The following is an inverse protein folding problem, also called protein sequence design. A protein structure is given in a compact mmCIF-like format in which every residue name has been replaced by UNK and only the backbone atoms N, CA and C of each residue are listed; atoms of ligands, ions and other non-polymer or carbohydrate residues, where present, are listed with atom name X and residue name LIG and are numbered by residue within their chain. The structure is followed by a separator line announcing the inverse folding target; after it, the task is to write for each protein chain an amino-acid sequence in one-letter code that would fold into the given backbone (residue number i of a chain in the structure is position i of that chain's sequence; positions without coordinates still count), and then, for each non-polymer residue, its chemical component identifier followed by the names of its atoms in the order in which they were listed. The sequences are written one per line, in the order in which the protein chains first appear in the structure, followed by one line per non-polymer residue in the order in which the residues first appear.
data_IF_716387565702
#
_entry.id   IF_716387565702
#
_cell.length_a   1.000
_cell.length_b   1.000
_cell.length_c   1.000
_cell.angle_alpha   90.00
_cell.angle_beta   90.00
_cell.angle_gamma   90.00
#
_symmetry.space_group_name_H-M   'P 1'
#
loop_
_entity.id
_entity.type
_entity.pdbx_description
1 polymer ?
#
# COMPACT_ATOMS: atom_id res chain seq x y z
N UNK A 1 20.76 -57.06 -19.00
CA UNK A 1 21.42 -57.68 -18.61
C UNK A 1 21.24 -57.48 -17.10
N UNK A 2 21.06 -57.92 -15.99
CA UNK A 2 20.50 -59.34 -15.48
C UNK A 2 19.67 -59.59 -14.41
N UNK A 3 19.00 -59.43 -14.38
CA UNK A 3 18.17 -60.73 -13.13
C UNK A 3 18.50 -60.09 -11.37
N UNK A 4 17.42 -60.01 -10.51
CA UNK A 4 16.05 -61.03 -10.49
C UNK A 4 15.81 -61.58 -8.90
N UNK A 5 14.34 -62.21 -8.74
CA UNK A 5 14.21 -62.24 -7.24
C UNK A 5 14.43 -61.85 -6.02
N UNK A 6 13.17 -61.54 -5.14
CA UNK A 6 11.62 -62.10 -5.16
C UNK A 6 11.58 -63.07 -3.64
N UNK A 7 10.53 -62.67 -2.76
CA UNK A 7 9.61 -62.97 -1.65
C UNK A 7 9.00 -62.20 -0.92
N UNK A 8 7.73 -61.24 -0.99
CA UNK A 8 6.84 -62.24 0.01
C UNK A 8 7.29 -62.26 1.43
N UNK A 9 6.51 -61.71 2.13
CA UNK A 9 4.80 -61.40 2.64
C UNK A 9 5.12 -61.01 3.92
N UNK A 10 4.27 -59.93 4.22
CA UNK A 10 3.16 -59.64 4.98
C UNK A 10 2.62 -58.58 5.58
N UNK A 11 1.41 -57.79 5.79
CA UNK A 11 0.84 -56.62 5.65
C UNK A 11 0.26 -56.49 6.82
N UNK A 12 0.42 -55.33 7.76
CA UNK A 12 -0.21 -54.96 8.82
C UNK A 12 -0.94 -53.56 8.41
N UNK A 13 -2.19 -53.36 8.11
CA UNK A 13 -3.03 -52.59 7.82
C UNK A 13 -3.80 -52.00 9.32
N UNK A 14 -3.74 -51.50 10.31
CA UNK A 14 -4.74 -51.10 10.79
C UNK A 14 -5.19 -50.04 10.18
N UNK A 15 -6.67 -49.79 9.98
CA UNK A 15 -7.44 -49.12 9.32
C UNK A 15 -7.86 -48.43 10.87
N UNK A 16 -8.17 -46.74 10.36
CA UNK A 16 -9.16 -46.22 11.95
C UNK A 16 -10.55 -46.25 11.07
N UNK A 17 -11.68 -46.78 11.98
CA UNK A 17 -13.24 -46.91 11.42
C UNK A 17 -13.48 -44.78 11.85
N UNK A 18 -14.00 -44.81 10.48
CA UNK A 18 -14.94 -43.00 10.80
C UNK A 18 -15.77 -43.32 10.99
N UNK A 19 -16.23 -43.36 11.92
CA UNK A 19 -18.04 -42.87 12.47
C UNK A 19 -18.80 -41.41 11.93
N UNK A 20 -19.66 -42.13 10.99
CA UNK A 20 -20.35 -40.97 9.88
C UNK A 20 -21.57 -40.69 11.63
N UNK A 21 -21.65 -38.92 11.36
CA UNK A 21 -22.24 -38.35 12.60
C UNK A 21 -23.78 -38.20 11.49
N UNK A 22 -24.83 -38.43 11.16
CA UNK A 22 -26.15 -38.10 10.33
C UNK A 22 -26.15 -36.95 11.05
N UNK A 23 -27.04 -35.59 10.22
CA UNK A 23 -27.09 -34.58 10.87
C UNK A 23 -28.81 -34.65 10.73
N UNK A 24 -29.08 -34.56 12.15
CA UNK A 24 -31.23 -34.60 12.35
C UNK A 24 -31.32 -33.13 12.08
N UNK A 25 -31.68 -32.52 11.29
CA UNK A 25 -32.41 -30.72 11.28
C UNK A 25 -33.59 -30.92 12.52
N UNK A 26 -33.52 -30.42 13.20
CA UNK A 26 -34.89 -29.71 13.79
C UNK A 26 -34.77 -28.26 13.80
N UNK A 27 -35.89 -27.74 12.65
CA UNK A 27 -36.37 -26.57 12.68
C UNK A 27 -37.21 -25.88 13.71
N UNK A 28 -36.63 -25.06 14.66
CA UNK A 28 -37.38 -24.35 15.65
C UNK A 28 -38.23 -22.73 15.12
N UNK A 29 -39.12 -22.80 15.39
CA UNK A 29 -40.05 -21.53 14.93
C UNK A 29 -39.67 -19.93 15.98
N UNK A 30 -39.67 -18.90 14.94
CA UNK A 30 -39.49 -17.81 16.06
C UNK A 30 -41.00 -17.60 16.77
N UNK A 31 -41.03 -17.52 17.74
CA UNK A 31 -42.42 -17.15 18.52
C UNK A 31 -42.38 -15.97 19.98
N UNK A 32 -42.69 -14.96 19.53
CA UNK A 32 -42.76 -13.61 20.60
C UNK A 32 -43.26 -14.00 21.96
N UNK A 33 -42.70 -13.43 22.87
CA UNK A 33 -43.45 -12.67 24.31
C UNK A 33 -44.35 -13.45 25.34
N UNK A 34 -43.51 -14.05 25.83
CA UNK A 34 -44.27 -13.58 27.32
C UNK A 34 -43.71 -14.02 28.49
N UNK A 35 -43.60 -13.09 29.66
CA UNK A 35 -43.11 -13.41 30.94
C UNK A 35 -43.52 -14.50 31.72
N UNK A 36 -42.59 -15.80 31.66
CA UNK A 36 -42.96 -16.71 32.57
C UNK A 36 -42.25 -16.55 34.18
N UNK A 37 -43.62 -16.10 34.85
CA UNK A 37 -43.79 -16.32 36.33
C UNK A 37 -43.13 -17.59 37.07
N UNK A 38 -42.44 -17.63 38.18
CA UNK A 38 -42.08 -18.51 39.01
C UNK A 38 -42.93 -19.69 38.89
N UNK A 39 -42.81 -20.69 38.28
CA UNK A 39 -43.01 -22.00 38.88
C UNK A 39 -42.23 -22.40 40.04
N UNK A 40 -42.80 -22.76 40.79
CA UNK A 40 -42.54 -23.69 42.08
C UNK A 40 -42.54 -25.09 41.81
N UNK A 41 -40.43 -25.32 41.77
CA UNK A 41 -39.86 -26.33 41.69
C UNK A 41 -39.60 -26.46 43.50
N UNK A 42 -40.59 -27.66 43.69
CA UNK A 42 -40.74 -27.93 45.00
C UNK A 42 -39.02 -28.16 45.69
N UNK A 43 -38.64 -28.09 46.66
CA UNK A 43 -38.02 -28.02 47.11
C UNK A 43 -38.37 -29.78 47.94
N UNK A 44 -37.55 -30.44 47.14
CA UNK A 44 -37.87 -32.04 47.77
C UNK A 44 -36.57 -32.24 47.39
N UNK A 45 -35.55 -32.16 48.99
CA UNK A 45 -34.13 -32.77 49.14
C UNK A 45 -33.18 -33.27 47.90
N UNK A 46 -32.54 -32.50 47.63
CA UNK A 46 -31.44 -32.97 46.44
C UNK A 46 -30.02 -32.57 47.87
N UNK A 47 -29.89 -32.59 48.58
CA UNK A 47 -28.89 -32.64 49.80
C UNK A 47 -27.77 -34.13 49.75
N UNK A 48 -27.80 -34.07 48.55
CA UNK A 48 -26.02 -34.48 47.86
C UNK A 48 -24.98 -33.66 48.27
N UNK A 49 -24.52 -34.44 49.40
CA UNK A 49 -22.93 -33.91 49.32
C UNK A 49 -22.18 -34.08 48.29
N UNK A 50 -21.64 -33.12 47.36
CA UNK A 50 -21.15 -33.41 45.96
C UNK A 50 -20.03 -34.44 46.40
N UNK A 51 -18.93 -34.24 47.61
CA UNK A 51 -18.06 -34.99 48.02
C UNK A 51 -18.20 -36.26 48.37
N UNK A 52 -19.05 -36.65 49.06
CA UNK A 52 -19.67 -38.24 48.52
C UNK A 52 -20.13 -38.92 47.40
N UNK A 53 -20.29 -38.35 46.61
CA UNK A 53 -20.74 -39.00 45.23
C UNK A 53 -19.67 -39.08 44.46
N UNK A 54 -18.58 -38.42 44.42
CA UNK A 54 -17.08 -38.78 43.09
C UNK A 54 -16.14 -38.41 43.85
N UNK A 55 -15.99 -39.24 45.27
CA UNK A 55 -14.59 -39.18 46.43
C UNK A 55 -13.77 -40.46 45.58
N UNK A 56 -14.06 -41.45 44.95
CA UNK A 56 -13.40 -41.93 44.11
C UNK A 56 -12.64 -41.46 42.95
N UNK A 57 -13.15 -40.00 42.08
CA UNK A 57 -12.47 -39.42 41.22
C UNK A 57 -11.40 -38.92 41.32
N UNK A 58 -10.44 -39.58 41.28
CA UNK A 58 -8.91 -39.08 41.27
C UNK A 58 -8.89 -37.44 40.71
N UNK A 59 -8.15 -36.70 41.20
CA UNK A 59 -8.38 -34.78 41.33
C UNK A 59 -6.90 -34.84 40.69
N UNK A 60 -6.09 -35.05 39.29
CA UNK A 60 -4.84 -34.47 38.95
C UNK A 60 -4.73 -32.99 38.93
N UNK A 61 -3.48 -32.90 39.70
CA UNK A 61 -3.50 -31.36 40.55
C UNK A 61 -3.20 -31.01 41.42
N UNK A 62 -2.82 -30.13 42.41
CA UNK A 62 -2.83 -29.81 43.94
C UNK A 62 -3.87 -28.69 43.90
N UNK A 63 -4.81 -29.93 44.75
CA UNK A 63 -6.02 -29.17 45.70
C UNK A 63 -6.15 -27.74 45.93
N UNK A 64 -5.07 -27.76 46.69
CA UNK A 64 -4.51 -26.30 47.43
C UNK A 64 -4.00 -25.32 46.70
N UNK A 65 -4.30 -25.11 45.81
CA UNK A 65 -4.60 -23.79 44.82
C UNK A 65 -5.48 -23.45 44.51
N UNK A 66 -5.73 -21.78 44.41
CA UNK A 66 -6.84 -21.09 44.52
C UNK A 66 -7.93 -21.63 43.04
N UNK A 67 -8.78 -22.23 43.05
CA UNK A 67 -10.03 -21.92 42.10
C UNK A 67 -10.43 -20.76 41.60
N UNK A 68 -10.19 -20.41 40.33
CA UNK A 68 -10.99 -19.21 39.80
C UNK A 68 -11.94 -19.34 38.96
N UNK A 69 -13.23 -19.08 38.78
CA UNK A 69 -14.11 -18.43 37.61
C UNK A 69 -13.88 -18.01 36.84
N UNK A 70 -13.41 -18.17 35.41
CA UNK A 70 -13.39 -17.64 34.27
C UNK A 70 -13.73 -16.06 34.27
N UNK A 71 -14.70 -15.59 34.85
CA UNK A 71 -14.72 -14.10 35.66
C UNK A 71 -13.53 -13.62 36.24
N UNK A 72 -13.78 -14.24 37.72
CA UNK A 72 -12.35 -13.69 38.24
C UNK A 72 -10.96 -13.93 37.60
N UNK A 73 -10.90 -14.68 37.10
CA UNK A 73 -9.47 -14.76 36.55
C UNK A 73 -9.14 -13.54 35.51
N UNK A 74 -10.27 -13.44 34.65
CA UNK A 74 -10.34 -12.25 33.78
C UNK A 74 -9.88 -10.83 34.44
N UNK A 75 -10.74 -10.80 35.58
CA UNK A 75 -10.59 -9.63 36.75
C UNK A 75 -9.12 -9.87 37.25
N UNK A 76 -8.62 -10.48 37.60
CA UNK A 76 -7.36 -10.67 38.13
C UNK A 76 -6.40 -10.30 36.86
N UNK A 77 -6.32 -10.87 36.04
CA UNK A 77 -5.33 -10.99 34.99
C UNK A 77 -5.73 -9.45 34.55
N UNK A 78 -6.41 -9.03 34.45
CA UNK A 78 -6.77 -7.28 34.28
C UNK A 78 -5.65 -6.20 35.31
N UNK A 79 -6.28 -6.80 36.53
CA UNK A 79 -5.50 -6.28 37.94
C UNK A 79 -4.11 -6.56 37.81
N UNK A 80 -3.62 -7.06 37.40
CA UNK A 80 -2.39 -7.95 37.65
C UNK A 80 -1.58 -6.45 36.35
N UNK A 81 -2.59 -6.44 34.94
CA UNK A 81 -1.98 -5.43 33.98
C UNK A 81 -1.87 -4.47 34.17
N UNK A 82 -3.46 -4.09 35.28
CA UNK A 82 -2.75 -2.40 35.33
C UNK A 82 -2.23 -1.85 36.45
N UNK A 83 -1.95 -2.91 37.22
CA UNK A 83 -1.05 -2.82 38.33
C UNK A 83 0.71 -2.65 37.53
N UNK A 84 0.65 -3.13 36.85
CA UNK A 84 2.27 -3.32 35.99
C UNK A 84 2.52 -2.40 34.61
N UNK A 85 1.11 -2.14 34.31
CA UNK A 85 1.04 -0.70 33.90
C UNK A 85 0.52 0.33 33.53
N UNK A 86 -0.09 1.13 35.08
CA UNK A 86 -0.69 2.00 35.41
C UNK A 86 -0.99 2.87 34.59
N UNK A 87 -0.03 3.77 34.38
CA UNK A 87 0.57 4.98 33.42
C UNK A 87 0.23 4.30 31.81
N UNK A 88 -0.40 3.24 31.49
CA UNK A 88 0.52 2.40 30.03
C UNK A 88 1.77 3.09 29.58
N UNK A 89 1.82 2.28 28.26
CA UNK A 89 3.41 2.26 27.59
C UNK A 89 3.12 2.87 26.02
N UNK A 90 4.53 2.87 25.36
CA UNK A 90 4.78 2.70 24.09
C UNK A 90 5.24 1.72 23.97
N UNK A 91 4.28 1.01 22.57
CA UNK A 91 4.74 0.28 21.61
C UNK A 91 5.26 0.57 20.37
N UNK A 92 6.45 -0.12 19.58
CA UNK A 92 5.87 0.24 17.75
C UNK A 92 5.82 -1.07 17.21
N UNK A 93 5.71 -0.92 15.94
CA UNK A 93 5.08 -2.11 14.86
C UNK A 93 5.17 -1.24 14.03
N UNK A 94 4.54 -2.78 12.99
CA UNK A 94 3.87 -2.48 11.53
C UNK A 94 2.37 -1.99 11.80
N UNK A 95 1.60 -2.04 11.32
CA UNK A 95 0.38 -2.26 10.81
C UNK A 95 0.09 -3.09 10.02
N UNK A 96 -0.84 -4.70 10.67
CA UNK A 96 -1.43 -5.49 9.54
C UNK A 96 -3.03 -5.28 9.57
N UNK A 97 -3.47 -5.48 8.84
CA UNK A 97 -5.04 -5.97 8.90
C UNK A 97 -5.84 -4.77 9.19
N UNK A 98 -5.61 -3.60 9.16
CA UNK A 98 -6.66 -2.40 9.01
C UNK A 98 -7.81 -2.79 8.52
N UNK A 99 -8.69 -2.57 9.73
CA UNK A 99 -10.48 -2.72 9.47
C UNK A 99 -10.63 -1.55 10.37
N UNK A 100 -12.10 -0.86 9.92
CA UNK A 100 -12.43 -0.01 10.82
C UNK A 100 -14.03 -0.20 10.46
N UNK A 101 -14.94 -0.45 12.17
CA UNK A 101 -15.88 -1.19 11.84
C UNK A 101 -16.61 -0.22 13.03
N UNK A 102 -18.01 0.25 12.72
CA UNK A 102 -18.43 0.78 13.50
C UNK A 102 -18.05 2.48 14.31
N UNK A 103 -17.27 3.25 13.58
CA UNK A 103 -16.39 4.01 13.75
C UNK A 103 -15.23 3.83 14.63
N UNK A 104 -14.65 2.14 14.99
CA UNK A 104 -13.39 1.63 15.64
C UNK A 104 -12.35 1.28 14.98
N UNK A 105 -11.51 1.34 15.01
CA UNK A 105 -10.21 0.84 14.17
C UNK A 105 -9.38 -0.10 14.84
N UNK A 106 -9.62 -1.44 13.89
CA UNK A 106 -8.99 -3.25 14.89
C UNK A 106 -7.91 -3.16 13.59
N UNK A 107 -6.46 -3.27 14.20
CA UNK A 107 -5.57 -3.99 13.66
C UNK A 107 -4.37 -4.49 13.95
N UNK A 108 -3.35 -5.49 13.65
CA UNK A 108 -2.43 -5.84 14.71
C UNK A 108 -1.37 -5.18 15.08
N UNK A 109 -0.36 -5.00 15.54
CA UNK A 109 1.11 -4.36 15.40
C UNK A 109 1.64 -5.91 15.57
N UNK A 110 2.57 -5.83 14.19
CA UNK A 110 3.78 -6.65 13.92
C UNK A 110 5.30 -6.79 13.78
N UNK A 111 5.93 -6.99 14.97
CA UNK A 111 7.31 -7.41 14.15
C UNK A 111 7.55 -7.84 13.60
N UNK A 112 8.51 -7.93 12.45
CA UNK A 112 9.04 -9.16 11.00
C UNK A 112 10.59 -8.97 11.50
N UNK A 113 10.86 -10.37 11.33
CA UNK A 113 12.31 -10.42 11.46
C UNK A 113 12.92 -9.69 10.32
N UNK A 114 13.95 -9.02 10.40
CA UNK A 114 14.74 -9.09 9.05
C UNK A 114 14.95 -9.73 8.13
N UNK A 115 14.26 -10.16 6.92
CA UNK A 115 15.06 -11.01 5.80
C UNK A 115 14.28 -12.26 5.56
N UNK A 116 13.02 -12.20 6.99
CA UNK A 116 12.36 -13.53 6.73
C UNK A 116 10.68 -12.96 6.90
N UNK A 117 9.57 -13.81 6.07
CA UNK A 117 8.21 -13.66 6.50
C UNK A 117 8.04 -14.29 7.06
N UNK A 118 8.82 -14.48 8.22
CA UNK A 118 7.84 -14.45 9.96
C UNK A 118 7.61 -13.86 10.64
N UNK A 119 6.87 -13.47 11.80
CA UNK A 119 6.48 -12.62 12.44
C UNK A 119 7.08 -13.41 13.50
N UNK A 120 7.80 -12.30 14.43
CA UNK A 120 8.54 -12.67 15.85
C UNK A 120 7.68 -12.49 16.58
N UNK A 121 6.46 -11.71 16.81
CA UNK A 121 5.29 -11.42 17.76
C UNK A 121 4.24 -10.40 17.21
N UNK A 122 3.24 -10.70 18.00
CA UNK A 122 2.41 -9.73 17.18
C UNK A 122 1.06 -9.20 18.01
N UNK A 123 0.89 -8.20 18.25
CA UNK A 123 -0.24 -7.34 19.68
C UNK A 123 -1.30 -7.15 18.53
N UNK A 124 -2.43 -7.81 19.08
CA UNK A 124 -3.59 -6.70 18.80
C UNK A 124 -3.76 -5.44 19.33
N UNK A 125 -4.78 -4.80 18.15
CA UNK A 125 -5.10 -3.19 18.86
C UNK A 125 -6.59 -2.81 18.58
N UNK A 126 -6.68 -2.03 19.51
CA UNK A 126 -8.74 -1.21 19.88
C UNK A 126 -8.10 -0.08 19.85
N UNK A 127 -8.71 0.56 18.78
CA UNK A 127 -8.39 2.34 18.61
C UNK A 127 -10.52 2.33 18.37
N UNK A 128 -10.78 3.34 19.80
CA UNK A 128 -12.20 3.36 19.92
C UNK A 128 -12.28 4.78 19.36
N UNK A 129 -13.54 4.68 18.61
CA UNK A 129 -14.00 5.75 18.23
C UNK A 129 -13.52 7.42 18.77
N UNK A 130 -14.00 7.29 20.15
CA UNK A 130 -13.91 8.48 21.00
C UNK A 130 -12.55 8.61 21.39
N UNK A 131 -11.58 7.98 21.16
CA UNK A 131 -10.02 8.01 20.89
C UNK A 131 -9.73 8.92 19.43
N UNK A 132 -10.24 8.03 18.21
CA UNK A 132 -9.84 8.43 17.36
C UNK A 132 -10.13 9.77 16.74
N UNK A 133 -11.27 10.48 17.58
CA UNK A 133 -11.82 11.99 17.36
C UNK A 133 -10.48 12.33 18.12
N UNK A 134 -9.63 12.40 18.88
CA UNK A 134 -8.47 12.85 20.09
C UNK A 134 -7.42 12.95 18.95
N UNK A 135 -7.50 12.19 18.36
CA UNK A 135 -6.17 11.71 17.38
C UNK A 135 -5.98 12.15 15.89
N UNK A 136 -7.18 12.59 15.28
CA UNK A 136 -7.39 13.21 14.41
C UNK A 136 -6.45 14.40 14.10
N UNK A 137 -6.96 15.22 14.82
CA UNK A 137 -5.65 16.69 14.62
C UNK A 137 -4.64 16.76 14.98
N UNK A 138 -3.57 15.31 15.73
CA UNK A 138 -2.25 15.36 15.14
C UNK A 138 -2.20 14.52 14.51
N UNK A 139 -2.92 13.64 13.84
CA UNK A 139 -2.60 12.90 12.31
C UNK A 139 -2.81 13.40 11.33
N UNK A 140 -3.41 14.25 11.15
CA UNK A 140 -4.26 15.51 10.14
C UNK A 140 -2.80 16.48 10.11
N UNK A 141 -2.39 17.29 11.06
CA UNK A 141 -1.32 18.38 11.39
C UNK A 141 0.29 17.58 11.01
N UNK A 142 0.38 16.11 10.97
CA UNK A 142 1.83 15.05 10.71
C UNK A 142 1.35 14.71 9.02
N UNK A 143 0.11 15.27 8.55
CA UNK A 143 -0.13 13.94 7.09
C UNK A 143 0.16 13.03 7.05
N UNK A 144 -0.35 12.42 8.14
CA UNK A 144 -0.49 10.88 8.51
C UNK A 144 -1.44 10.37 8.45
N UNK A 145 -2.06 9.02 7.61
CA UNK A 145 -3.54 8.45 7.79
C UNK A 145 -2.48 6.72 7.83
N UNK A 146 -3.54 6.24 9.01
CA UNK A 146 -3.37 4.86 9.42
C UNK A 146 -3.66 4.22 8.17
N UNK A 147 -2.48 2.89 7.43
CA UNK A 147 -2.63 1.95 6.61
C UNK A 147 -2.10 1.29 7.22
N UNK A 148 -1.73 -0.27 6.65
CA UNK A 148 -1.03 -1.24 6.17
C UNK A 148 0.17 -1.13 6.02
N UNK A 149 1.07 -1.85 6.63
CA UNK A 149 2.66 -1.52 6.02
C UNK A 149 3.39 -0.19 7.23
N UNK A 150 3.06 0.58 7.78
CA UNK A 150 2.93 1.73 8.51
C UNK A 150 3.55 1.30 9.75
N UNK A 151 4.74 1.51 9.74
CA UNK A 151 5.55 1.26 11.51
C UNK A 151 4.79 2.93 12.55
N UNK A 152 4.28 2.27 13.20
CA UNK A 152 3.62 3.20 13.79
C UNK A 152 4.51 3.10 16.02
N UNK A 153 4.78 3.86 15.99
CA UNK A 153 4.83 3.75 17.57
C UNK A 153 3.25 4.52 18.68
N UNK A 154 2.94 3.55 19.55
CA UNK A 154 1.64 3.63 19.88
C UNK A 154 1.45 3.65 21.31
N UNK A 155 0.36 4.65 22.11
CA UNK A 155 0.61 4.63 23.29
C UNK A 155 -0.65 4.27 23.86
N UNK A 156 -0.81 3.33 24.82
CA UNK A 156 -1.81 2.86 25.57
C UNK A 156 -2.03 2.06 26.34
N UNK A 157 -3.13 1.30 27.16
CA UNK A 157 -3.06 0.58 28.46
C UNK A 157 -3.42 -0.99 27.47
N UNK A 158 -2.94 -2.18 28.13
CA UNK A 158 -3.50 -3.63 27.97
C UNK A 158 -4.73 -3.67 28.41
N UNK A 159 -5.58 -4.67 27.36
CA UNK A 159 -6.57 -5.23 28.05
C UNK A 159 -7.04 -6.90 27.70
N UNK A 160 -7.43 -7.50 28.67
CA UNK A 160 -7.83 -8.66 28.30
C UNK A 160 -9.32 -9.38 28.72
N UNK A 161 -9.88 -9.02 27.60
CA UNK A 161 -11.13 -9.26 26.94
C UNK A 161 -11.90 -10.57 27.06
N UNK A 162 -12.36 -10.59 28.30
CA UNK A 162 -12.91 -11.81 28.60
C UNK A 162 -13.60 -12.70 28.06
N UNK A 163 -14.39 -12.56 27.22
CA UNK A 163 -15.97 -12.98 26.05
C UNK A 163 -14.71 -13.66 24.86
N UNK A 164 -13.67 -12.93 24.27
CA UNK A 164 -12.67 -13.53 23.31
C UNK A 164 -12.00 -14.74 24.15
N UNK A 165 -11.18 -14.31 25.57
CA UNK A 165 -9.25 -14.74 26.01
C UNK A 165 -8.56 -14.22 25.28
N UNK A 166 -9.11 -12.43 24.76
CA UNK A 166 -8.05 -12.30 24.11
C UNK A 166 -7.11 -10.92 24.54
N UNK A 167 -6.07 -10.70 24.51
CA UNK A 167 -5.05 -9.84 24.88
C UNK A 167 -5.40 -8.22 23.87
N UNK A 168 -5.30 -7.38 24.11
CA UNK A 168 -5.32 -6.28 23.15
C UNK A 168 -4.62 -4.97 23.75
N UNK A 169 -3.77 -4.68 23.14
CA UNK A 169 -3.66 -2.86 23.06
C UNK A 169 -4.72 -1.84 23.15
N UNK A 170 -5.30 -1.68 23.89
CA UNK A 170 -6.38 -0.14 24.04
C UNK A 170 -5.65 1.35 23.24
N UNK A 171 -5.40 1.64 22.17
CA UNK A 171 -4.75 3.00 21.73
C UNK A 171 -5.16 4.38 21.96
N UNK A 172 -4.68 5.03 22.90
CA UNK A 172 -4.92 6.40 23.26
C UNK A 172 -3.79 7.71 22.56
N UNK A 173 -2.92 6.84 21.73
CA UNK A 173 -1.79 7.94 21.83
C UNK A 173 -0.66 7.30 20.44
N UNK A 174 -0.36 8.08 19.32
CA UNK A 174 0.86 8.18 18.55
C UNK A 174 1.77 9.08 18.38
N UNK A 175 2.96 8.70 18.17
CA UNK A 175 3.78 9.78 18.10
C UNK A 175 3.90 9.57 16.34
N UNK A 176 3.80 10.65 15.92
CA UNK A 176 3.49 10.88 14.66
C UNK A 176 5.25 10.48 13.91
N UNK A 177 6.02 11.67 14.74
CA UNK A 177 7.73 11.99 14.80
C UNK A 177 8.62 10.55 14.53
N UNK A 178 8.02 9.25 14.71
CA UNK A 178 8.56 8.05 15.00
C UNK A 178 8.30 7.83 13.37
N UNK A 179 7.14 7.75 13.30
CA UNK A 179 6.67 7.60 11.54
C UNK A 179 7.52 7.76 11.15
N UNK A 180 7.26 9.41 10.84
CA UNK A 180 7.81 10.21 9.49
C UNK A 180 9.34 10.12 9.51
N UNK A 181 10.04 9.68 10.75
CA UNK A 181 11.50 8.98 11.18
C UNK A 181 11.63 7.95 9.93
N UNK A 182 10.94 7.19 10.32
CA UNK A 182 11.15 5.39 9.76
C UNK A 182 10.89 5.86 8.21
N UNK A 183 9.59 6.59 7.51
CA UNK A 183 9.30 6.83 6.25
C UNK A 183 10.94 7.81 5.58
N UNK A 184 11.07 8.60 6.03
CA UNK A 184 12.60 9.49 5.64
C UNK A 184 13.73 8.65 6.20
N UNK A 185 13.72 7.43 6.73
CA UNK A 185 15.06 6.48 6.60
C UNK A 185 14.61 5.93 5.51
N UNK A 186 13.71 5.31 5.68
CA UNK A 186 13.24 4.12 4.21
C UNK A 186 13.63 4.67 2.95
N UNK A 187 13.01 6.28 2.68
CA UNK A 187 13.43 6.71 1.76
C UNK A 187 14.95 7.00 1.28
N UNK A 188 15.92 7.25 2.66
CA UNK A 188 17.35 7.87 2.43
C UNK A 188 17.91 6.13 2.02
N UNK A 189 17.76 5.42 2.64
CA UNK A 189 17.74 4.08 2.30
C UNK A 189 17.83 3.43 0.44
N UNK A 190 16.58 4.00 0.18
CA UNK A 190 16.30 3.60 -1.10
C UNK A 190 17.16 4.85 -2.02
N UNK A 191 17.30 5.78 -1.94
CA UNK A 191 18.09 6.51 -2.85
C UNK A 191 19.25 5.93 -2.78
N UNK A 192 19.78 5.42 -1.45
CA UNK A 192 21.44 5.12 -1.54
C UNK A 192 21.88 4.09 -2.23
N UNK A 193 20.55 2.72 -2.20
CA UNK A 193 20.77 1.88 -3.16
C UNK A 193 20.36 1.87 -3.73
N UNK A 194 19.54 2.78 -4.84
CA UNK A 194 19.42 3.43 -6.34
C UNK A 194 20.51 3.90 -6.68
N UNK A 195 21.49 4.88 -6.05
CA UNK A 195 22.67 5.66 -6.40
C UNK A 195 23.78 4.60 -6.40
N UNK A 196 24.20 3.80 -5.56
CA UNK A 196 25.29 2.11 -5.71
C UNK A 196 25.09 1.46 -6.96
N UNK A 197 23.38 1.18 -6.98
CA UNK A 197 23.16 0.74 -8.35
C UNK A 197 23.47 1.28 -9.99
N UNK A 198 23.67 2.52 -9.75
CA UNK A 198 23.75 3.25 -10.93
C UNK A 198 22.26 3.11 -11.08
N UNK A 199 21.48 2.48 -10.96
CA UNK A 199 19.56 3.04 -11.53
C UNK A 199 19.22 4.20 -11.33
N UNK A 200 19.95 5.40 -10.03
CA UNK A 200 19.14 6.26 -9.92
C UNK A 200 19.36 7.43 -11.29
N UNK A 201 20.61 7.37 -12.00
CA UNK A 201 20.44 8.17 -12.76
C UNK A 201 20.64 7.93 -14.23
N UNK A 202 19.98 6.64 -14.46
CA UNK A 202 19.88 5.76 -15.64
C UNK A 202 19.17 6.57 -16.84
N UNK A 203 17.71 6.71 -16.16
CA UNK A 203 16.73 6.74 -17.17
C UNK A 203 17.24 8.63 -17.39
N UNK A 204 18.09 9.74 -16.20
CA UNK A 204 17.61 10.77 -16.58
C UNK A 204 19.03 11.01 -18.08
N UNK A 205 20.02 10.01 -18.40
CA UNK A 205 20.72 10.65 -19.10
C UNK A 205 20.58 9.50 -20.49
N UNK A 206 19.57 8.91 -20.65
CA UNK A 206 18.51 9.10 -22.09
C UNK A 206 18.50 10.11 -23.00
N UNK A 207 18.45 9.89 -24.05
CA UNK A 207 18.35 11.10 -25.18
C UNK A 207 16.64 10.86 -25.56
N UNK A 208 16.20 12.31 -25.51
CA UNK A 208 14.68 12.58 -25.81
C UNK A 208 14.77 12.87 -27.20
N UNK A 209 13.40 12.09 -27.43
CA UNK A 209 13.04 12.76 -29.11
C UNK A 209 12.79 14.45 -29.31
N UNK A 210 14.06 14.73 -30.38
CA UNK A 210 13.58 16.78 -30.44
C UNK A 210 12.24 16.67 -30.88
N UNK A 211 11.03 15.78 -31.23
CA UNK A 211 9.55 16.31 -31.40
C UNK A 211 9.12 14.61 -30.92
N UNK A 212 8.57 15.35 -29.92
CA UNK A 212 8.62 13.94 -28.73
C UNK A 212 6.84 13.47 -28.52
N UNK A 213 6.29 13.12 -30.08
CA UNK A 213 4.93 13.51 -30.25
C UNK A 213 3.70 12.36 -30.26
N UNK A 214 4.26 10.92 -29.91
CA UNK A 214 3.87 9.73 -29.22
C UNK A 214 4.29 9.17 -28.08
N UNK A 215 3.37 9.59 -26.75
CA UNK A 215 3.51 9.36 -25.49
C UNK A 215 2.63 8.51 -25.20
N UNK A 216 3.68 7.69 -24.37
CA UNK A 216 2.77 6.41 -23.28
C UNK A 216 2.44 7.14 -22.06
N UNK A 217 1.42 6.86 -21.14
CA UNK A 217 0.88 7.21 -20.27
C UNK A 217 -0.08 6.27 -19.42
N UNK A 218 0.69 6.57 -18.03
CA UNK A 218 0.64 5.46 -16.82
C UNK A 218 -0.44 6.75 -16.15
N UNK A 219 -1.64 6.69 -15.72
CA UNK A 219 -2.54 6.94 -14.78
C UNK A 219 -4.07 6.45 -14.84
N UNK A 220 -4.73 6.68 -13.76
CA UNK A 220 -6.20 5.93 -13.95
C UNK A 220 -7.21 7.02 -15.35
N UNK A 221 -7.37 6.39 -15.85
CA UNK A 221 -8.31 6.53 -17.21
C UNK A 221 -9.33 7.62 -16.81
N UNK A 222 -10.39 7.48 -15.36
CA UNK A 222 -11.13 8.39 -14.93
C UNK A 222 -10.03 9.34 -13.95
N UNK A 223 -9.24 9.53 -13.69
CA UNK A 223 -9.01 10.53 -12.75
C UNK A 223 -8.79 11.83 -13.93
N UNK A 224 -9.31 13.12 -12.73
CA UNK A 224 -8.61 14.06 -13.25
C UNK A 224 -7.73 14.70 -13.67
N UNK A 225 -6.60 14.08 -13.15
CA UNK A 225 -4.82 14.02 -13.78
C UNK A 225 -5.51 13.33 -15.53
N UNK A 226 -5.64 12.71 -16.01
CA UNK A 226 -6.03 12.25 -17.10
C UNK A 226 -6.73 13.19 -18.11
N UNK A 227 -7.99 13.96 -17.44
CA UNK A 227 -8.40 14.77 -18.39
C UNK A 227 -7.39 16.36 -18.42
N UNK A 228 -7.09 16.65 -17.37
CA UNK A 228 -6.44 18.16 -17.63
C UNK A 228 -5.19 17.63 -18.20
N UNK A 229 -4.38 16.87 -18.81
CA UNK A 229 -3.26 16.54 -19.04
C UNK A 229 -3.82 15.92 -20.22
N UNK A 230 -5.04 15.40 -20.80
CA UNK A 230 -5.26 15.39 -22.30
C UNK A 230 -6.03 16.58 -22.82
N UNK A 231 -6.35 17.48 -22.26
CA UNK A 231 -7.46 18.48 -23.00
C UNK A 231 -5.87 19.70 -23.05
N UNK A 232 -5.02 19.55 -22.11
CA UNK A 232 -3.96 20.36 -22.39
C UNK A 232 -2.89 20.10 -23.84
N UNK A 233 -2.45 18.58 -23.89
CA UNK A 233 -1.98 18.36 -25.10
C UNK A 233 -3.19 18.53 -26.60
N UNK A 234 -4.39 18.32 -26.17
CA UNK A 234 -5.08 18.46 -27.19
C UNK A 234 -5.64 19.91 -27.78
N UNK A 235 -5.33 21.14 -26.71
CA UNK A 235 -5.58 22.47 -26.54
C UNK A 235 -4.24 23.14 -27.60
N UNK A 236 -3.07 21.79 -27.68
CA UNK A 236 -2.04 22.11 -28.38
C UNK A 236 -2.15 22.87 -29.77
N UNK A 237 -2.70 21.98 -30.79
CA UNK A 237 -3.07 22.12 -31.94
C UNK A 237 -1.45 20.89 -32.73
N UNK A 238 -1.01 20.45 -31.87
CA UNK A 238 -0.24 19.74 -32.51
C UNK A 238 -0.13 18.11 -32.61
N UNK A 239 0.37 17.50 -33.28
CA UNK A 239 -0.21 15.84 -33.41
C UNK A 239 0.21 14.86 -32.57
N UNK A 240 -0.41 15.10 -31.04
CA UNK A 240 0.11 14.16 -30.29
C UNK A 240 -0.34 13.00 -30.67
N UNK A 241 -0.01 11.67 -30.31
CA UNK A 241 -0.44 10.24 -30.13
C UNK A 241 -0.55 9.74 -29.00
N UNK A 242 -1.62 9.76 -27.91
CA UNK A 242 -1.56 9.42 -26.57
C UNK A 242 -1.90 7.97 -26.51
N UNK A 243 -1.58 7.20 -26.00
CA UNK A 243 -1.18 5.64 -25.90
C UNK A 243 -1.38 5.90 -23.67
N UNK A 244 -3.30 5.23 -23.55
CA UNK A 244 -2.83 5.42 -22.43
C UNK A 244 -3.11 3.73 -22.04
N UNK A 245 -2.41 3.38 -20.97
CA UNK A 245 -2.11 2.51 -19.52
C UNK A 245 -2.95 2.69 -18.59
N UNK A 246 -4.36 2.71 -18.85
CA UNK A 246 -5.46 2.60 -17.50
C UNK A 246 -4.70 1.85 -16.00
N UNK A 247 -4.36 2.20 -15.24
CA UNK A 247 -4.31 1.70 -14.20
C UNK A 247 -4.64 2.44 -12.67
N UNK A 248 -4.40 1.48 -11.36
CA UNK A 248 -4.76 2.20 -10.09
C UNK A 248 -3.21 2.82 -9.88
N UNK A 249 -3.37 3.80 -9.55
CA UNK A 249 -2.38 4.91 -9.24
C UNK A 249 -2.38 5.34 -7.65
N UNK A 250 -3.45 4.36 -6.39
CA UNK A 250 -2.77 4.63 -5.42
C UNK A 250 -3.61 3.51 -4.80
N UNK A 251 -3.10 2.99 -3.59
CA UNK A 251 -3.64 1.69 -2.23
C UNK A 251 -2.80 0.39 -2.91
N UNK A 252 -3.08 -0.61 -2.42
CA UNK A 252 -1.94 -1.62 -2.10
C UNK A 252 -1.80 -2.66 -3.47
N UNK A 253 -2.63 -2.27 -4.72
CA UNK A 253 -2.41 -2.90 -5.86
C UNK A 253 -1.41 -1.54 -6.89
N UNK A 254 -1.08 -0.58 -6.47
CA UNK A 254 -0.83 0.38 -7.53
C UNK A 254 0.42 0.11 -7.53
N UNK A 255 1.30 -0.01 -6.29
CA UNK A 255 2.98 -0.38 -7.07
C UNK A 255 2.85 -1.41 -8.02
N UNK A 256 2.32 -2.22 -8.02
CA UNK A 256 2.29 -3.59 -9.03
C UNK A 256 1.78 -3.32 -10.61
N UNK A 257 0.53 -2.53 -10.97
CA UNK A 257 -0.22 -1.70 -11.45
C UNK A 257 0.67 -1.01 -12.54
N UNK A 258 1.04 0.39 -11.56
CA UNK A 258 2.24 0.81 -12.24
C UNK A 258 3.42 0.70 -12.75
N UNK A 259 4.42 -0.07 -12.52
CA UNK A 259 5.68 -0.80 -12.26
C UNK A 259 5.20 -1.88 -13.48
N UNK A 260 4.02 -2.74 -13.76
CA UNK A 260 3.88 -3.57 -14.69
C UNK A 260 3.68 -2.52 -16.78
N UNK A 261 2.94 -1.40 -15.70
CA UNK A 261 2.62 -0.36 -17.11
C UNK A 261 3.87 0.17 -17.66
N UNK A 262 4.84 0.75 -16.73
CA UNK A 262 5.96 1.71 -17.35
C UNK A 262 6.72 0.38 -18.34
N UNK A 263 7.18 -0.76 -17.48
CA UNK A 263 7.15 -1.93 -18.20
C UNK A 263 6.86 -1.96 -19.31
N UNK A 264 5.55 -2.79 -19.78
CA UNK A 264 4.38 -2.66 -21.07
C UNK A 264 4.89 -1.58 -21.89
N UNK A 265 5.15 -0.04 -22.17
CA UNK A 265 5.17 0.66 -22.50
C UNK A 265 6.72 0.78 -22.56
N UNK A 266 7.49 0.63 -21.62
CA UNK A 266 9.25 0.67 -22.35
C UNK A 266 9.03 0.00 -23.55
N UNK A 267 8.76 -1.57 -23.66
CA UNK A 267 9.17 -2.41 -24.67
C UNK A 267 8.52 -2.16 -25.96
N UNK A 268 7.62 -1.23 -25.84
CA UNK A 268 7.37 -0.29 -27.30
C UNK A 268 7.88 0.24 -28.34
N UNK A 269 8.61 -0.11 -29.57
CA UNK A 269 8.78 1.24 -30.75
C UNK A 269 8.41 2.17 -31.13
N UNK A 270 6.84 2.23 -30.43
CA UNK A 270 6.27 2.94 -31.32
C UNK A 270 6.05 4.37 -30.51
N UNK A 271 6.91 4.41 -29.23
CA UNK A 271 6.83 5.12 -28.96
C UNK A 271 8.03 5.81 -28.54
N UNK A 272 7.79 7.67 -28.22
CA UNK A 272 9.36 8.38 -28.15
C UNK A 272 9.40 8.94 -26.59
N UNK A 273 8.35 8.53 -25.74
CA UNK A 273 8.08 8.79 -24.29
C UNK A 273 7.19 8.28 -23.43
N UNK A 274 7.68 8.09 -22.40
CA UNK A 274 6.51 7.57 -20.99
C UNK A 274 6.00 8.91 -20.09
N UNK A 275 4.68 8.99 -19.75
CA UNK A 275 4.43 10.05 -18.86
C UNK A 275 3.98 9.35 -17.69
N UNK A 276 4.71 9.51 -16.94
CA UNK A 276 3.79 8.72 -15.11
C UNK A 276 2.99 10.25 -14.49
N UNK A 277 1.34 10.23 -14.21
CA UNK A 277 0.77 11.14 -13.71
C UNK A 277 -0.29 10.64 -12.82
N UNK A 278 -0.48 11.28 -11.66
CA UNK A 278 -1.36 11.56 -10.50
C UNK A 278 -1.35 12.68 -10.59
N UNK A 279 -3.29 12.54 -10.13
CA UNK A 279 -3.82 13.81 -9.69
C UNK A 279 -3.73 14.75 -8.05
N UNK A 280 -4.41 15.33 -7.71
CA UNK A 280 -4.23 15.99 -6.51
C UNK A 280 -4.95 14.63 -5.80
N UNK A 281 -3.96 14.61 -4.44
CA UNK A 281 -4.64 13.60 -2.95
C UNK A 281 -4.32 13.85 -1.94
N UNK A 282 -4.16 13.14 -0.66
CA UNK A 282 -3.46 13.38 0.16
C UNK A 282 -1.55 12.99 -0.19
N UNK A 283 -0.99 13.30 0.98
CA UNK A 283 0.31 12.91 1.00
C UNK A 283 0.74 11.21 1.61
N UNK A 284 -0.03 10.43 1.94
CA UNK A 284 -0.05 9.32 1.67
C UNK A 284 -0.29 8.58 0.78
N UNK A 285 -1.08 9.56 -0.37
CA UNK A 285 -0.96 8.64 -1.72
C UNK A 285 0.33 8.84 -2.54
N UNK A 286 1.00 9.85 -2.17
CA UNK A 286 2.68 10.01 -2.81
C UNK A 286 3.74 8.64 -2.47
N UNK A 287 3.30 8.46 -1.33
CA UNK A 287 4.13 7.44 -0.77
C UNK A 287 4.34 5.66 -2.02
N UNK A 288 3.31 5.38 -2.64
CA UNK A 288 3.38 4.41 -3.80
C UNK A 288 4.84 4.88 -4.65
N UNK A 289 4.42 6.35 -5.04
CA UNK A 289 6.04 6.74 -5.63
C UNK A 289 7.44 6.35 -5.16
N UNK A 290 7.19 6.50 -3.70
CA UNK A 290 8.69 6.28 -3.23
C UNK A 290 8.76 4.44 -2.80
N UNK A 291 7.81 3.86 -3.85
CA UNK A 291 8.38 2.30 -4.03
C UNK A 291 9.65 1.89 -4.80
N UNK A 292 10.53 0.19 -4.60
CA UNK A 292 11.62 0.72 -5.03
C UNK A 292 11.60 -0.19 -6.47
N UNK A 293 10.23 -0.84 -6.69
CA UNK A 293 9.72 -1.31 -7.86
C UNK A 293 9.45 0.03 -8.82
N UNK A 294 8.69 0.66 -8.74
CA UNK A 294 8.32 1.67 -9.87
C UNK A 294 9.87 2.62 -9.69
N UNK A 295 10.54 2.73 -8.66
CA UNK A 295 11.81 3.29 -9.26
C UNK A 295 12.65 2.29 -10.15
N UNK A 296 12.70 1.52 -9.50
CA UNK A 296 13.55 0.59 -10.85
C UNK A 296 12.92 0.13 -12.30
N UNK A 297 11.60 0.47 -12.68
CA UNK A 297 10.92 0.41 -13.90
C UNK A 297 11.03 1.67 -14.26
N UNK A 298 11.63 2.88 -13.87
CA UNK A 298 11.45 4.26 -13.90
C UNK A 298 12.85 4.03 -14.54
N UNK A 299 13.76 3.52 -13.69
CA UNK A 299 15.33 3.32 -13.95
C UNK A 299 16.11 2.85 -15.27
N UNK A 300 14.91 1.83 -15.24
CA UNK A 300 15.37 0.68 -16.07
C UNK A 300 14.55 0.69 -18.34
N UNK A 301 13.86 1.43 -17.95
CA UNK A 301 13.06 2.21 -18.83
C UNK A 301 13.64 2.69 -20.22
N UNK A 302 13.74 1.51 -21.56
CA UNK A 302 14.18 2.13 -22.61
C UNK A 302 14.00 3.42 -23.00
N UNK A 303 12.74 4.04 -22.57
CA UNK A 303 12.32 5.08 -22.92
C UNK A 303 12.59 6.48 -22.20
N UNK A 304 12.72 7.70 -22.10
CA UNK A 304 12.73 8.77 -21.03
C UNK A 304 11.43 8.77 -20.74
N UNK A 305 11.31 8.74 -18.80
CA UNK A 305 9.96 8.53 -18.32
C UNK A 305 10.06 10.19 -17.63
N UNK A 306 8.71 10.45 -17.79
CA UNK A 306 8.65 12.50 -17.40
C UNK A 306 7.45 12.11 -16.21
N UNK A 307 7.80 12.64 -15.09
CA UNK A 307 6.72 12.58 -14.02
C UNK A 307 6.04 13.58 -13.89
N UNK A 308 4.25 13.84 -13.26
CA UNK A 308 3.76 14.89 -12.89
C UNK A 308 2.91 14.19 -11.57
N UNK A 309 3.56 13.56 -11.01
CA UNK A 309 3.02 13.05 -9.70
C UNK A 309 2.75 13.77 -8.52
N UNK A 310 2.69 15.14 -8.26
CA UNK A 310 2.52 15.64 -7.31
C UNK A 310 2.84 17.38 -7.06
N UNK A 311 2.38 17.93 -5.90
CA UNK A 311 2.50 19.51 -5.61
C UNK A 311 3.74 20.08 -5.07
N UNK A 312 4.02 20.96 -5.37
CA UNK A 312 4.84 21.99 -4.31
C UNK A 312 6.13 21.67 -3.81
N UNK A 313 5.30 21.32 -2.46
CA UNK A 313 5.97 20.74 -1.81
C UNK A 313 7.26 19.24 -1.91
N UNK A 314 6.44 18.45 -1.74
CA UNK A 314 6.95 16.81 -2.07
C UNK A 314 7.21 16.51 -3.50
N UNK A 315 8.52 15.81 -3.14
CA UNK A 315 8.97 15.08 -4.42
C UNK A 315 9.61 13.45 -4.00
N UNK A 316 8.83 12.75 -5.52
CA UNK A 316 9.08 11.48 -5.12
C UNK A 316 10.14 10.42 -5.38
N UNK A 317 10.60 9.73 -5.16
CA UNK A 317 11.58 8.81 -5.14
C UNK A 317 11.62 8.83 -7.07
N UNK A 318 10.38 7.97 -7.51
CA UNK A 318 9.88 8.12 -8.60
C UNK A 318 10.30 9.09 -9.33
N UNK A 319 9.80 10.42 -8.74
CA UNK A 319 10.32 11.63 -9.47
C UNK A 319 12.01 12.07 -9.67
N UNK A 320 12.92 11.50 -8.51
CA UNK A 320 14.09 11.15 -8.57
C UNK A 320 15.26 10.94 -9.58
N UNK A 321 14.11 9.32 -10.14
CA UNK A 321 14.83 8.61 -10.94
C UNK A 321 14.10 8.57 -12.31
N UNK A 322 13.46 9.71 -12.32
CA UNK A 322 12.65 9.98 -13.53
C UNK A 322 13.57 10.89 -14.87
N UNK A 323 13.49 10.89 -16.17
CA UNK A 323 14.14 11.26 -17.18
C UNK A 323 14.28 13.10 -16.37
N UNK A 324 12.86 13.22 -16.53
CA UNK A 324 12.56 14.69 -15.97
C UNK A 324 11.00 14.79 -15.00
N UNK A 325 11.03 15.44 -13.80
CA UNK A 325 9.94 15.77 -12.81
C UNK A 325 9.12 17.19 -13.34
N UNK A 326 8.52 16.98 -13.14
CA UNK A 326 6.84 18.19 -13.53
C UNK A 326 6.18 17.90 -12.38
N UNK A 327 5.94 19.18 -11.85
CA UNK A 327 4.96 19.53 -10.53
C UNK A 327 3.66 19.30 -10.56
N UNK A 328 3.30 19.16 -11.77
CA UNK A 328 1.31 18.79 -12.37
C UNK A 328 1.46 17.37 -13.71
N UNK A 329 0.45 17.21 -13.52
CA UNK A 329 -0.02 16.64 -15.28
C UNK A 329 -0.16 17.72 -15.75
N UNK A 330 -0.46 19.05 -15.88
CA UNK A 330 -0.94 19.90 -16.88
C UNK A 330 1.04 20.91 -16.53
N UNK A 331 1.66 20.52 -16.16
CA UNK A 331 3.27 21.24 -16.71
C UNK A 331 4.17 20.11 -17.47
N UNK A 332 3.38 18.68 -16.94
CA UNK A 332 4.09 17.93 -18.02
C UNK A 332 3.46 18.05 -19.30
N UNK A 333 2.34 17.93 -19.94
CA UNK A 333 1.66 18.41 -20.52
C UNK A 333 1.91 19.51 -21.51
N UNK A 334 2.43 20.81 -21.13
CA UNK A 334 3.34 22.17 -21.20
C UNK A 334 4.57 21.85 -21.45
N UNK A 335 5.54 20.94 -20.93
CA UNK A 335 7.02 20.54 -21.38
C UNK A 335 7.04 20.36 -23.04
N UNK A 336 5.99 18.99 -22.65
CA UNK A 336 5.90 18.04 -24.20
C UNK A 336 5.70 19.26 -24.51
N UNK A 337 4.36 19.96 -25.16
CA UNK A 337 3.97 21.06 -26.30
C UNK A 337 5.15 21.96 -26.42
N UNK A 338 5.95 22.26 -25.52
CA UNK A 338 7.24 23.20 -25.55
C UNK A 338 8.11 22.87 -26.27
N UNK A 339 8.33 21.59 -26.41
CA UNK A 339 9.77 21.02 -26.97
C UNK A 339 9.27 20.67 -28.05
N UNK A 340 8.32 20.84 -28.90
CA UNK A 340 7.53 20.88 -30.01
C UNK A 340 7.55 21.59 -30.67
N UNK A 341 6.69 23.00 -30.17
CA UNK A 341 6.94 24.11 -30.00
C UNK A 341 8.25 25.00 -30.89
N UNK A 342 9.44 24.45 -30.01
CA UNK A 342 10.57 24.73 -29.88
C UNK A 342 11.45 24.49 -31.33
N UNK A 343 10.90 23.63 -31.55
CA UNK A 343 11.38 22.46 -32.44
C UNK A 343 11.27 23.48 -33.97
N UNK A 344 9.45 23.39 -33.94
CA UNK A 344 8.92 24.11 -35.31
C UNK A 344 9.84 25.59 -35.14
N UNK A 345 9.54 26.33 -34.43
CA UNK A 345 10.18 27.83 -34.23
C UNK A 345 11.65 28.13 -34.82
N UNK A 346 12.14 27.34 -34.26
CA UNK A 346 13.86 26.91 -34.95
C UNK A 346 14.09 26.62 -36.13
N UNK A 347 13.12 25.79 -36.64
CA UNK A 347 13.38 25.05 -38.21
C UNK A 347 12.29 26.05 -39.48
N UNK A 348 11.56 27.04 -38.57
CA UNK A 348 11.17 28.36 -39.22
C UNK A 348 12.11 29.41 -39.72
N UNK A 349 12.57 29.28 -38.38
CA UNK A 349 13.50 30.14 -38.28
C UNK A 349 14.49 30.48 -39.12
N UNK A 350 15.30 28.80 -39.14
CA UNK A 350 16.18 28.13 -39.97
C UNK A 350 15.85 28.46 -41.33
N UNK A 351 14.94 28.14 -42.09
CA UNK A 351 13.95 28.46 -43.13
C UNK A 351 13.79 29.46 -44.07
N UNK A 352 13.58 30.58 -42.95
CA UNK A 352 13.47 31.85 -43.32
C UNK A 352 14.54 32.95 -43.53
N UNK A 353 15.66 32.25 -42.57
CA UNK A 353 17.15 32.22 -43.25
C UNK A 353 17.73 31.99 -44.67
N UNK A 354 17.59 30.52 -44.90
CA UNK A 354 18.29 30.36 -46.05
C UNK A 354 17.26 30.60 -46.99
N UNK A 355 16.28 30.97 -46.94
CA UNK A 355 15.40 31.90 -48.13
C UNK A 355 15.63 33.14 -48.19
N UNK A 356 15.55 34.09 -47.23
CA UNK A 356 16.55 35.01 -47.61
C UNK A 356 18.32 35.76 -48.27
N UNK A 357 19.09 34.66 -47.76
CA UNK A 357 20.14 34.55 -48.13
C UNK A 357 19.84 33.66 -49.60
N UNK A 358 19.59 32.83 -49.97
CA UNK A 358 19.09 32.30 -51.51
C UNK A 358 18.42 33.61 -51.89
N UNK A 359 17.23 34.25 -51.53
CA UNK A 359 17.30 35.03 -52.72
C UNK A 359 17.59 36.91 -52.72
N UNK A 360 18.55 37.07 -52.10
CA UNK A 360 19.44 37.71 -52.21
C UNK A 360 20.38 37.26 -52.94
N UNK A 361 21.75 35.78 -52.97
CA UNK A 361 22.11 35.76 -54.11
C UNK A 361 21.23 35.59 -55.50
N UNK A 362 20.13 35.12 -55.70
CA UNK A 362 19.36 35.39 -57.02
C UNK A 362 19.44 36.37 -57.49
N UNK A 363 18.87 38.00 -56.91
CA UNK A 363 18.74 38.85 -57.44
C UNK A 363 20.05 39.47 -57.83
N UNK A 364 21.27 39.50 -56.40
CA UNK A 364 22.16 40.03 -56.96
C UNK A 364 23.12 39.20 -58.25
N UNK A 365 22.49 38.14 -58.84
CA UNK A 365 23.39 37.26 -59.33
C UNK A 365 22.65 37.95 -60.96
N UNK A 366 20.87 38.30 -60.56
CA UNK A 366 20.15 38.93 -61.48
C UNK A 366 20.65 40.43 -62.03
N UNK A 367 20.77 40.69 -61.28
CA UNK A 367 21.95 42.32 -61.44
C UNK A 367 23.16 42.34 -62.20
N UNK A 368 23.82 41.35 -61.78
CA UNK A 368 25.36 40.96 -62.24
C UNK A 368 25.00 40.66 -64.09
N UNK A 369 23.67 39.95 -64.63
CA UNK A 369 23.71 39.37 -65.63
C UNK A 369 22.95 40.54 -66.75
N UNK A 370 22.63 41.57 -65.86
CA UNK A 370 21.78 42.74 -66.81
C UNK A 370 22.95 43.83 -66.75
N UNK A 371 23.83 44.00 -65.93
CA UNK A 371 24.90 44.58 -66.50
C UNK A 371 25.63 44.55 -67.22
N UNK A 372 26.06 42.90 -68.01
CA UNK A 372 26.74 42.25 -68.76
C UNK A 372 26.05 42.50 -70.28
N UNK A 373 25.03 42.60 -70.60
CA UNK A 373 23.81 42.81 -71.72
C UNK A 373 23.59 45.07 -71.59
#
# INVERSE_FOLDING_TARGET
MYFGHGARSREFRSQPQTLVVESARADLFIGQNDPFMAKDFGTEDFDISADEVFSDVAVAGPSTVATYSITELVDEINGVLEDSFDEGFWVWGEISGLSTKNRHTYFTLVEQEPGSRSKKAQLNVNLWAGDMVKLRPVLSAAGLELADGLKVRLYGSLNFYGPFGKLSLIMRGIDPRFTLGDIALQRDELIRKLKLSGAYERNRLLDIALVPLRVGVVTSGSSAAWADFKNQISSSELGFQLTLLDVVVQGDQAVGAVTRAIETLGQRDDLDVIVVIRGGGSKSELSTFDDEKIALAIANSPLPVLTGIGHEIDTSVADEVAFERHKTPTACAVSLINRVKNFVTETETVWDAVARVATQKLSDSHKNVNNLT
#
